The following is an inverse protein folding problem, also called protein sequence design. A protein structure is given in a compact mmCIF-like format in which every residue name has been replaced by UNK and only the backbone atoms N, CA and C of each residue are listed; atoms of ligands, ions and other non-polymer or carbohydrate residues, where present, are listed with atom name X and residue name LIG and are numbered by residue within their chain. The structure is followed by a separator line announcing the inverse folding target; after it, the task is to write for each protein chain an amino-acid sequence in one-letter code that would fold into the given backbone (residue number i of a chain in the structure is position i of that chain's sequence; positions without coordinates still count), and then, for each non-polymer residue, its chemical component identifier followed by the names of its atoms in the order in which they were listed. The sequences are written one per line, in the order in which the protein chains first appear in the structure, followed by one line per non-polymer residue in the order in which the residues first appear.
data_IF_875855207418
#
_entry.id   IF_875855207418
#
_cell.length_a   1.000
_cell.length_b   1.000
_cell.length_c   1.000
_cell.angle_alpha   90.00
_cell.angle_beta   90.00
_cell.angle_gamma   90.00
#
_symmetry.space_group_name_H-M   'P 1'
#
loop_
_entity.id
_entity.type
_entity.pdbx_description
1 polymer ?
#
# COMPACT_ATOMS: atom_id res chain seq x y z
N UNK A 1 19.99 7.14 54.21
CA UNK A 1 18.76 6.42 53.72
C UNK A 1 17.96 7.83 53.62
N UNK A 2 17.42 7.86 52.51
CA UNK A 2 17.81 7.20 51.56
C UNK A 2 17.82 7.94 49.78
N UNK A 3 18.73 7.54 49.13
CA UNK A 3 18.43 8.22 47.27
C UNK A 3 16.85 8.02 47.09
N UNK A 4 16.44 9.25 46.43
CA UNK A 4 15.59 8.99 45.38
C UNK A 4 14.94 10.59 45.35
N UNK A 5 15.24 10.94 43.84
CA UNK A 5 14.31 11.82 43.40
C UNK A 5 15.02 12.92 42.23
N UNK A 6 15.67 12.60 41.66
CA UNK A 6 16.95 12.56 40.69
C UNK A 6 16.44 11.83 39.18
N UNK A 7 14.81 11.81 38.94
CA UNK A 7 14.38 11.60 38.35
C UNK A 7 14.32 12.34 36.95
N UNK A 8 14.68 12.25 35.41
CA UNK A 8 14.61 13.08 34.09
C UNK A 8 13.69 13.99 33.74
N UNK A 9 13.92 15.16 33.24
CA UNK A 9 13.92 15.89 32.46
C UNK A 9 14.70 14.90 31.16
N UNK A 10 13.66 14.19 30.32
CA UNK A 10 14.05 13.24 29.03
C UNK A 10 13.33 14.01 28.38
N UNK A 11 13.67 15.35 27.36
CA UNK A 11 13.71 15.70 26.24
C UNK A 11 12.30 14.81 25.02
N UNK A 12 11.70 15.82 24.84
CA UNK A 12 10.87 15.27 23.73
C UNK A 12 11.77 15.80 22.62
N UNK A 13 12.59 14.76 21.73
CA UNK A 13 12.88 14.22 20.58
C UNK A 13 13.07 13.12 20.32
N UNK A 14 11.63 12.07 19.75
CA UNK A 14 12.04 11.08 19.07
C UNK A 14 10.18 10.84 18.18
N UNK A 15 10.35 11.72 17.36
CA UNK A 15 9.38 11.74 16.43
C UNK A 15 10.28 11.08 15.02
N UNK A 16 11.10 10.13 15.08
CA UNK A 16 12.15 9.66 14.26
C UNK A 16 11.88 9.83 12.98
N UNK A 17 12.75 10.71 12.34
CA UNK A 17 12.37 11.48 10.98
C UNK A 17 12.46 10.32 10.29
N UNK A 18 11.54 10.60 9.23
CA UNK A 18 11.59 9.51 7.92
C UNK A 18 12.84 9.53 7.13
N UNK A 19 14.02 8.53 7.18
CA UNK A 19 14.80 8.00 6.54
C UNK A 19 14.67 8.49 5.10
N UNK A 20 15.03 9.77 4.36
CA UNK A 20 15.35 9.90 3.17
C UNK A 20 16.33 9.24 2.65
N UNK A 21 15.88 9.21 1.11
CA UNK A 21 16.79 8.78 0.33
C UNK A 21 16.41 9.40 -0.97
N UNK A 22 17.87 9.51 -2.38
CA UNK A 22 17.89 9.72 -3.76
C UNK A 22 17.61 8.71 -4.63
N UNK A 23 16.21 9.23 -5.37
CA UNK A 23 15.79 8.54 -6.56
C UNK A 23 17.11 8.60 -7.61
N UNK A 24 17.79 7.22 -8.09
CA UNK A 24 18.19 7.32 -9.25
C UNK A 24 17.90 7.96 -10.33
N UNK A 25 17.07 7.80 -10.75
CA UNK A 25 16.16 8.12 -11.80
C UNK A 25 15.98 10.13 -11.88
N UNK A 26 15.11 9.93 -11.09
CA UNK A 26 15.06 11.78 -11.27
C UNK A 26 15.65 12.81 -9.88
N UNK A 27 16.59 12.04 -9.83
CA UNK A 27 17.52 12.79 -8.31
C UNK A 27 16.90 13.18 -7.29
N UNK A 28 15.28 13.05 -7.05
CA UNK A 28 15.29 14.27 -5.79
C UNK A 28 15.22 13.42 -4.48
N UNK A 29 15.78 14.30 -3.66
CA UNK A 29 15.32 13.14 -2.17
C UNK A 29 13.75 13.22 -1.73
N UNK A 30 13.23 12.14 -1.80
CA UNK A 30 12.15 11.46 -1.64
C UNK A 30 12.50 10.44 0.13
N UNK A 31 11.20 10.49 0.73
CA UNK A 31 10.81 9.53 1.96
C UNK A 31 11.33 8.07 1.49
N UNK A 32 11.58 7.49 1.92
CA UNK A 32 11.76 6.11 1.74
C UNK A 32 10.66 5.64 1.68
N UNK A 33 9.18 6.08 2.29
CA UNK A 33 7.75 5.59 1.86
C UNK A 33 7.24 5.66 0.47
N UNK A 34 8.23 6.89 -0.37
CA UNK A 34 7.91 6.98 -1.43
C UNK A 34 9.33 6.77 -2.40
N UNK A 35 9.64 5.74 -2.13
CA UNK A 35 10.55 4.83 -2.88
C UNK A 35 10.23 3.41 -2.82
N UNK A 36 10.76 2.93 -3.60
CA UNK A 36 11.32 1.30 -3.42
C UNK A 36 13.03 0.80 -3.90
N UNK A 37 13.29 0.50 -2.73
CA UNK A 37 14.83 0.13 -2.90
C UNK A 37 14.96 -1.10 -3.52
N UNK A 38 16.18 -1.45 -4.36
CA UNK A 38 16.34 -2.67 -5.53
C UNK A 38 17.80 -2.78 -5.28
N UNK A 39 17.92 -3.86 -5.39
CA UNK A 39 19.40 -4.84 -4.91
C UNK A 39 20.09 -5.64 -5.70
N UNK A 40 21.20 -6.36 -5.73
CA UNK A 40 21.48 -7.73 -6.79
C UNK A 40 21.20 -8.41 -5.63
N UNK A 41 20.76 -9.67 -6.49
CA UNK A 41 20.66 -11.16 -6.41
C UNK A 41 21.86 -11.69 -6.39
N UNK A 42 22.40 -12.55 -5.75
CA UNK A 42 23.62 -13.29 -5.92
C UNK A 42 23.91 -13.85 -7.64
N UNK A 43 23.14 -14.56 -8.08
CA UNK A 43 22.79 -14.46 -9.67
C UNK A 43 23.05 -13.32 -10.23
N UNK A 44 23.10 -11.82 -9.75
CA UNK A 44 23.64 -11.02 -10.61
C UNK A 44 22.17 -9.98 -11.43
N UNK A 45 20.97 -10.63 -11.00
CA UNK A 45 19.99 -10.08 -11.28
C UNK A 45 19.23 -9.19 -10.24
N UNK A 46 18.77 -7.27 -10.28
CA UNK A 46 18.27 -6.70 -9.98
C UNK A 46 17.21 -7.32 -9.25
N UNK A 47 16.55 -6.76 -7.75
CA UNK A 47 15.48 -7.42 -7.22
C UNK A 47 15.04 -6.84 -6.60
N UNK A 48 13.50 -6.32 -6.17
CA UNK A 48 12.30 -5.49 -5.25
C UNK A 48 12.61 -5.98 -4.25
N UNK A 49 13.81 -4.87 -3.35
CA UNK A 49 13.36 -5.55 -1.92
C UNK A 49 12.23 -4.70 -1.33
N UNK A 50 11.08 -4.85 -1.50
CA UNK A 50 9.92 -4.67 -1.15
C UNK A 50 9.70 -3.85 0.64
N UNK A 51 10.50 -4.63 1.19
CA UNK A 51 10.28 -4.97 3.01
C UNK A 51 11.67 -4.35 3.33
N UNK A 52 12.66 -3.80 2.65
CA UNK A 52 13.36 -3.25 2.92
C UNK A 52 14.91 -3.83 3.90
N UNK A 53 14.90 -5.71 3.90
CA UNK A 53 15.59 -6.43 4.53
C UNK A 53 16.58 -7.13 4.06
N UNK A 54 17.12 -6.48 2.57
CA UNK A 54 17.79 -7.72 1.99
C UNK A 54 18.99 -6.90 2.22
N UNK A 55 20.23 -7.77 2.65
CA UNK A 55 21.88 -7.64 2.75
C UNK A 55 22.23 -6.66 1.38
N UNK A 56 23.47 -6.14 2.19
CA UNK A 56 24.09 -5.38 0.58
C UNK A 56 23.88 -3.69 0.66
N UNK A 57 24.66 -3.41 -0.46
CA UNK A 57 24.63 -2.51 -1.39
C UNK A 57 23.15 -2.01 -2.24
N UNK A 58 21.85 -0.99 -1.46
CA UNK A 58 20.70 -1.11 -2.60
C UNK A 58 20.80 0.60 -3.00
N UNK A 59 19.75 0.30 -3.95
CA UNK A 59 19.64 1.76 -4.65
C UNK A 59 17.84 1.94 -4.69
N UNK A 60 18.03 3.11 -5.07
CA UNK A 60 16.31 4.03 -4.53
C UNK A 60 15.52 4.24 -5.88
N UNK A 61 14.53 4.13 -6.02
CA UNK A 61 13.85 4.57 -7.26
C UNK A 61 12.27 4.95 -6.79
N UNK A 62 11.54 5.86 -7.28
CA UNK A 62 10.60 6.64 -7.14
C UNK A 62 9.23 4.99 -7.29
N UNK A 63 8.47 5.18 -6.43
CA UNK A 63 7.82 4.52 -6.30
C UNK A 63 6.39 4.70 -7.61
N UNK A 64 6.86 4.52 -8.40
CA UNK A 64 6.25 4.43 -9.62
C UNK A 64 6.58 3.50 -10.49
N UNK A 65 5.84 2.77 -11.83
CA UNK A 65 6.22 1.90 -12.64
C UNK A 65 6.94 2.61 -13.78
N UNK A 66 6.72 4.12 -14.26
CA UNK A 66 7.33 4.24 -15.01
C UNK A 66 8.70 5.01 -15.10
N UNK A 67 8.90 5.00 -13.80
CA UNK A 67 10.79 5.08 -12.98
C UNK A 67 11.09 3.71 -13.00
N UNK A 68 10.70 2.62 -12.92
CA UNK A 68 11.26 1.48 -12.90
C UNK A 68 11.55 1.47 -13.98
N UNK A 69 10.99 1.59 -15.27
CA UNK A 69 10.92 1.18 -16.35
C UNK A 69 12.14 1.90 -17.24
N UNK A 70 11.91 3.39 -16.90
CA UNK A 70 13.17 3.90 -16.91
C UNK A 70 14.61 3.69 -16.49
N UNK A 71 14.48 3.44 -14.90
CA UNK A 71 16.09 2.66 -14.71
C UNK A 71 16.26 1.36 -15.46
N UNK A 72 15.75 0.66 -15.46
CA UNK A 72 16.06 -0.64 -16.59
C UNK A 72 16.67 -0.01 -18.14
N UNK A 73 15.72 0.30 -18.68
CA UNK A 73 15.98 1.16 -20.13
C UNK A 73 17.67 1.51 -20.11
N UNK A 74 17.57 2.66 -19.11
CA UNK A 74 18.46 3.32 -19.07
C UNK A 74 20.22 2.84 -18.44
N UNK A 75 19.54 1.54 -18.12
CA UNK A 75 20.81 0.91 -17.38
C UNK A 75 21.30 1.18 -15.96
N UNK A 76 20.69 2.34 -15.37
CA UNK A 76 21.12 3.24 -13.93
C UNK A 76 21.80 2.21 -12.75
N UNK A 77 20.63 0.53 -12.53
CA UNK A 77 21.30 0.17 -11.99
C UNK A 77 22.80 -0.34 -11.74
N UNK A 78 23.14 -0.86 -12.26
CA UNK A 78 24.36 -1.28 -12.83
C UNK A 78 25.61 -0.28 -11.95
N UNK A 79 25.00 0.78 -12.47
CA UNK A 79 25.99 2.13 -12.16
C UNK A 79 26.00 2.57 -11.07
N UNK A 80 24.59 2.44 -10.40
CA UNK A 80 24.09 3.02 -8.93
C UNK A 80 24.63 1.84 -8.01
N UNK A 81 24.75 0.66 -8.32
CA UNK A 81 24.91 -0.53 -7.25
C UNK A 81 26.68 -0.45 -7.60
N UNK A 82 27.09 -0.22 -8.26
CA UNK A 82 28.50 -0.44 -9.06
C UNK A 82 28.73 -1.95 -8.87
N UNK A 83 28.14 -3.05 -10.23
CA UNK A 83 28.13 -4.08 -9.79
C UNK A 83 27.62 -4.56 -11.18
N UNK A 84 28.06 -5.90 -11.80
CA UNK A 84 27.79 -5.97 -13.17
C UNK A 84 26.64 -7.25 -12.59
N UNK A 85 25.44 -6.28 -12.69
CA UNK A 85 23.40 -6.55 -12.62
C UNK A 85 22.92 -6.71 -13.65
N UNK A 86 21.77 -6.74 -13.60
CA UNK A 86 21.05 -7.52 -14.74
C UNK A 86 19.63 -7.16 -14.42
N UNK A 87 19.11 -5.97 -14.68
CA UNK A 87 17.79 -5.72 -14.86
C UNK A 87 16.75 -5.98 -15.68
N UNK A 88 15.95 -7.19 -15.12
CA UNK A 88 15.21 -7.80 -16.11
C UNK A 88 14.42 -6.38 -17.02
N UNK A 89 13.90 -6.98 -18.50
CA UNK A 89 12.88 -5.76 -19.10
C UNK A 89 12.01 -5.92 -18.00
N UNK A 90 10.91 -6.83 -17.67
CA UNK A 90 9.98 -7.11 -17.03
C UNK A 90 10.14 -6.95 -15.89
N UNK A 91 11.16 -6.33 -14.78
CA UNK A 91 11.19 -5.54 -13.77
C UNK A 91 9.93 -4.69 -13.17
N UNK A 92 9.44 -3.66 -13.98
CA UNK A 92 8.45 -3.04 -13.71
C UNK A 92 6.99 -4.27 -13.30
N UNK A 93 6.74 -5.14 -14.23
CA UNK A 93 5.54 -6.20 -13.97
C UNK A 93 5.73 -6.59 -12.67
N UNK A 94 6.93 -7.45 -12.59
CA UNK A 94 7.70 -8.37 -11.37
C UNK A 94 7.27 -7.31 -10.11
N UNK A 95 7.37 -6.10 -10.11
CA UNK A 95 7.43 -5.33 -8.91
C UNK A 95 5.56 -4.68 -8.91
N UNK A 96 5.17 -4.78 -9.87
CA UNK A 96 3.58 -4.46 -9.37
C UNK A 96 2.95 -6.44 -9.35
N UNK A 97 3.09 -6.85 -9.62
CA UNK A 97 2.69 -8.25 -9.39
C UNK A 97 2.90 -8.72 -7.89
N UNK A 98 4.24 -8.49 -7.09
CA UNK A 98 4.51 -8.62 -6.10
C UNK A 98 3.50 -7.50 -4.96
N UNK A 99 3.57 -6.37 -5.41
CA UNK A 99 3.23 -5.06 -4.38
C UNK A 99 1.30 -5.74 -4.30
N UNK A 100 0.79 -6.54 -5.57
CA UNK A 100 -0.38 -6.90 -5.61
C UNK A 100 -0.62 -8.31 -4.75
N UNK A 101 0.23 -8.90 -4.98
CA UNK A 101 0.30 -10.46 -3.80
C UNK A 101 0.21 -9.93 -2.72
N UNK A 102 1.24 -8.71 -2.09
CA UNK A 102 1.06 -8.15 -0.48
C UNK A 102 -0.49 -8.03 -0.30
N UNK A 103 -0.92 -6.97 -1.01
CA UNK A 103 -1.89 -6.35 -0.97
C UNK A 103 -3.06 -7.46 -1.06
N UNK A 104 -3.39 -8.07 -1.50
CA UNK A 104 -3.86 -9.40 -1.59
C UNK A 104 -4.13 -10.20 -0.53
N UNK A 105 -2.88 -10.42 0.02
CA UNK A 105 -2.19 -11.50 1.12
C UNK A 105 -2.85 -10.72 2.27
N UNK A 106 -2.55 -9.29 2.62
CA UNK A 106 -3.00 -8.60 3.67
C UNK A 106 -4.46 -8.50 3.81
N UNK A 107 -5.45 -8.51 2.42
CA UNK A 107 -7.04 -8.34 2.53
C UNK A 107 -7.35 -9.82 3.29
N UNK A 108 -6.50 -10.76 2.72
CA UNK A 108 -6.91 -12.08 3.42
C UNK A 108 -6.93 -12.26 4.47
N UNK A 109 -5.59 -11.83 5.37
CA UNK A 109 -5.53 -11.74 6.74
C UNK A 109 -6.37 -10.80 7.65
N UNK A 110 -6.54 -9.50 6.67
CA UNK A 110 -7.30 -8.74 7.26
C UNK A 110 -9.21 -9.28 7.56
N UNK A 111 -9.70 -9.78 6.36
CA UNK A 111 -10.80 -11.35 6.63
C UNK A 111 -10.49 -11.93 7.68
N UNK A 112 -9.39 -12.62 7.95
CA UNK A 112 -9.78 -13.46 9.35
C UNK A 112 -9.64 -13.16 10.42
N UNK A 113 -8.77 -11.63 10.47
CA UNK A 113 -9.09 -11.21 11.51
C UNK A 113 -10.44 -10.05 12.21
N UNK A 114 -11.30 -10.71 10.87
CA UNK A 114 -12.81 -9.97 11.59
C UNK A 114 -13.08 -8.58 11.01
N UNK A 115 -11.82 -8.16 10.00
CA UNK A 115 -11.72 -6.52 9.60
C UNK A 115 -12.40 -6.01 8.87
N UNK A 116 -13.01 -7.35 7.54
CA UNK A 116 -13.28 -7.45 6.48
C UNK A 116 -15.09 -7.83 6.62
N UNK A 117 -16.16 -7.19 5.97
CA UNK A 117 -17.13 -7.19 5.84
C UNK A 117 -17.85 -7.03 4.12
N UNK A 118 -18.02 -7.98 3.61
CA UNK A 118 -18.30 -8.64 2.47
C UNK A 118 -19.80 -8.62 2.24
N UNK A 119 -20.03 -7.87 1.14
CA UNK A 119 -21.69 -8.09 0.23
C UNK A 119 -22.31 -6.80 0.43
N UNK A 120 -22.93 -6.49 -0.48
CA UNK A 120 -23.31 -5.06 -0.69
C UNK A 120 -24.64 -4.17 0.81
N UNK A 121 -25.32 -4.87 0.90
CA UNK A 121 -26.19 -4.55 1.86
C UNK A 121 -25.59 -4.60 3.20
N UNK A 122 -24.27 -5.52 3.60
CA UNK A 122 -23.82 -5.68 4.57
C UNK A 122 -22.96 -3.83 4.82
N UNK A 123 -22.50 -4.20 3.45
CA UNK A 123 -21.35 -2.63 3.24
C UNK A 123 -21.58 -1.45 3.70
N UNK A 124 -23.15 -1.41 3.21
CA UNK A 124 -24.43 0.18 3.00
C UNK A 124 -24.21 -0.10 4.93
N UNK A 125 -24.78 -1.10 5.23
CA UNK A 125 -25.06 -1.05 7.06
C UNK A 125 -23.58 -1.09 7.85
N UNK A 126 -22.47 -1.03 7.24
CA UNK A 126 -21.44 -1.00 7.78
C UNK A 126 -20.67 1.13 8.01
N UNK A 127 -20.71 1.43 6.33
CA UNK A 127 -20.75 2.90 6.02
C UNK A 127 -21.36 3.66 7.27
N UNK A 128 -23.13 2.67 7.19
CA UNK A 128 -23.84 3.97 8.22
C UNK A 128 -23.41 3.78 9.89
N UNK A 129 -22.85 2.71 10.08
CA UNK A 129 -22.53 2.63 11.45
C UNK A 129 -20.97 2.61 12.14
N UNK A 130 -20.28 2.25 10.73
CA UNK A 130 -18.79 1.48 11.55
C UNK A 130 -17.59 2.80 11.07
N UNK A 131 -16.37 2.52 11.95
CA UNK A 131 -15.45 3.53 11.29
C UNK A 131 -14.81 2.52 10.51
N UNK A 132 -14.33 3.09 9.18
CA UNK A 132 -14.00 2.59 7.76
C UNK A 132 -12.75 2.71 7.39
N UNK A 133 -11.38 2.07 7.33
CA UNK A 133 -10.51 2.29 6.68
C UNK A 133 -10.20 2.69 5.25
N UNK A 134 -10.80 1.45 4.57
CA UNK A 134 -11.41 1.44 3.01
C UNK A 134 -12.47 1.27 2.65
N UNK A 135 -12.49 0.93 1.64
CA UNK A 135 -13.67 0.84 1.06
C UNK A 135 -13.26 -0.39 -0.54
N UNK A 136 -13.54 -0.98 -0.79
CA UNK A 136 -13.19 -1.56 -1.88
C UNK A 136 -14.38 -1.93 -3.18
N UNK A 137 -13.92 -1.93 -4.09
CA UNK A 137 -14.98 -2.32 -5.29
C UNK A 137 -14.09 -2.67 -6.60
N UNK A 138 -15.10 -3.62 -6.78
CA UNK A 138 -13.81 -4.39 -7.72
C UNK A 138 -13.86 -3.69 -8.96
N UNK A 139 -12.55 -3.61 -9.66
CA UNK A 139 -12.74 -2.87 -11.15
C UNK A 139 -13.40 -3.04 -11.62
N UNK A 140 -13.95 -4.48 -12.18
CA UNK A 140 -14.71 -5.28 -12.97
C UNK A 140 -16.04 -5.01 -12.61
N UNK A 141 -16.61 -4.22 -11.32
CA UNK A 141 -17.43 -4.37 -11.20
C UNK A 141 -18.43 -3.48 -11.60
N UNK A 142 -20.20 -3.59 -11.80
CA UNK A 142 -21.37 -3.17 -12.43
C UNK A 142 -21.41 -1.75 -11.77
N UNK A 143 -21.70 -1.05 -12.91
CA UNK A 143 -21.38 1.07 -12.06
C UNK A 143 -22.74 0.85 -10.83
N UNK A 144 -23.97 0.51 -11.36
CA UNK A 144 -24.60 0.64 -10.58
C UNK A 144 -24.66 0.49 -9.14
N UNK A 145 -24.12 -1.15 -8.40
CA UNK A 145 -23.31 -0.98 -7.12
C UNK A 145 -22.83 -0.19 -6.76
N UNK A 146 -22.04 0.40 -7.34
CA UNK A 146 -20.80 1.11 -7.35
C UNK A 146 -21.24 2.53 -6.19
N UNK A 147 -22.37 2.90 -7.70
CA UNK A 147 -23.24 4.58 -7.20
C UNK A 147 -24.04 4.22 -5.93
N UNK A 148 -24.27 3.26 -5.71
CA UNK A 148 -25.44 3.10 -4.07
C UNK A 148 -24.43 2.89 -3.28
N UNK A 149 -23.43 2.46 -3.51
CA UNK A 149 -22.51 2.51 -2.50
C UNK A 149 -21.57 3.83 -2.87
N UNK A 150 -21.21 4.82 -3.33
CA UNK A 150 -21.20 6.11 -3.36
C UNK A 150 -22.20 7.44 -2.30
N UNK A 151 -22.98 7.34 -3.11
CA UNK A 151 -24.26 7.25 -2.41
C UNK A 151 -24.67 7.55 -0.87
N UNK A 152 -24.20 6.34 -0.67
CA UNK A 152 -24.39 6.15 0.95
C UNK A 152 -23.22 6.57 1.85
N UNK A 153 -21.44 6.51 0.90
CA UNK A 153 -20.69 7.40 0.99
C UNK A 153 -21.37 9.12 1.76
N UNK A 154 -21.80 9.67 0.70
CA UNK A 154 -22.33 11.02 0.40
C UNK A 154 -23.11 11.12 1.60
N UNK A 155 -23.98 10.89 1.71
CA UNK A 155 -25.09 10.67 2.82
C UNK A 155 -24.10 10.62 4.35
N UNK A 156 -23.56 9.40 4.71
CA UNK A 156 -22.71 9.58 5.91
C UNK A 156 -22.00 10.81 6.23
N UNK A 157 -21.54 11.29 5.12
CA UNK A 157 -20.25 12.71 5.28
C UNK A 157 -20.92 14.14 4.85
N UNK A 158 -22.18 13.83 4.52
CA UNK A 158 -22.61 15.44 4.35
C UNK A 158 -23.38 16.27 5.18
N UNK A 159 -23.17 15.66 6.35
CA UNK A 159 -23.75 16.91 8.02
C UNK A 159 -23.47 16.05 9.07
N UNK A 160 -21.75 15.64 9.34
CA UNK A 160 -20.72 15.11 10.50
C UNK A 160 -20.34 15.97 11.45
N UNK A 161 -20.84 16.75 12.44
CA UNK A 161 -20.28 17.88 13.10
C UNK A 161 -19.56 17.44 13.64
N UNK A 162 -19.22 16.27 14.26
CA UNK A 162 -17.83 15.39 14.61
C UNK A 162 -16.67 15.28 12.93
N UNK A 163 -15.90 15.43 12.86
CA UNK A 163 -14.89 14.96 11.60
C UNK A 163 -15.14 13.65 11.67
N UNK A 164 -15.23 12.52 10.70
CA UNK A 164 -15.18 11.49 10.42
C UNK A 164 -14.10 11.12 9.90
N UNK A 165 -13.08 10.38 9.52
CA UNK A 165 -12.45 10.47 8.46
C UNK A 165 -12.68 9.64 7.71
N UNK A 166 -12.66 10.06 6.24
CA UNK A 166 -13.23 9.19 5.21
C UNK A 166 -12.49 7.91 4.40
N UNK A 167 -13.01 6.51 4.49
CA UNK A 167 -12.28 5.68 4.20
C UNK A 167 -11.76 6.13 2.60
N UNK A 168 -10.62 4.99 2.47
CA UNK A 168 -9.83 5.15 1.47
C UNK A 168 -10.72 4.10 0.44
N UNK A 169 -10.49 4.77 -0.98
CA UNK A 169 -11.57 4.19 -2.14
C UNK A 169 -10.47 3.21 -2.52
N UNK A 170 -10.82 2.00 -2.70
CA UNK A 170 -10.11 0.82 -3.42
C UNK A 170 -10.55 0.15 -4.74
N UNK A 171 -9.94 0.49 -5.78
CA UNK A 171 -10.63 0.01 -7.30
C UNK A 171 -9.63 -0.89 -7.69
N UNK A 172 -8.84 -1.20 -7.68
CA UNK A 172 -7.70 -1.84 -7.99
C UNK A 172 -7.40 -3.12 -8.46
N UNK A 173 -8.64 -3.70 -7.79
CA UNK A 173 -8.47 -5.23 -8.19
C UNK A 173 -10.08 -5.94 -8.29
N UNK A 174 -9.68 -7.02 -9.81
CA UNK A 174 -10.69 -7.28 -10.06
C UNK A 174 -11.69 -8.32 -9.17
N UNK A 175 -12.92 -8.83 -9.60
CA UNK A 175 -13.97 -9.57 -8.61
C UNK A 175 -12.90 -10.77 -8.60
N UNK A 176 -12.18 -11.73 -9.12
CA UNK A 176 -11.58 -12.90 -9.06
C UNK A 176 -10.30 -12.76 -7.89
N UNK A 177 -9.92 -11.46 -8.33
CA UNK A 177 -8.94 -11.78 -7.02
C UNK A 177 -8.99 -11.05 -5.80
N UNK A 178 -10.47 -10.46 -5.53
CA UNK A 178 -11.06 -10.34 -4.28
C UNK A 178 -11.44 -11.54 -3.87
N UNK A 179 -11.87 -12.24 -4.46
CA UNK A 179 -13.09 -13.56 -4.48
C UNK A 179 -12.13 -14.97 -3.61
N UNK A 180 -10.33 -14.82 -4.48
CA UNK A 180 -9.47 -15.82 -4.20
C UNK A 180 -8.79 -15.08 -2.28
N UNK A 181 -9.21 -13.95 -1.98
CA UNK A 181 -8.28 -13.08 -1.28
C UNK A 181 -9.20 -13.52 0.03
N UNK A 182 -10.51 -13.67 -0.24
CA UNK A 182 -12.04 -14.08 0.89
C UNK A 182 -11.76 -15.07 0.89
N UNK A 183 -11.63 -16.24 -0.12
CA UNK A 183 -11.96 -17.45 -0.17
C UNK A 183 -13.61 -17.19 -0.35
N UNK A 184 -14.47 -16.76 -1.36
CA UNK A 184 -15.27 -16.45 -1.42
C UNK A 184 -15.48 -16.02 -2.85
N UNK A 185 -16.28 -16.80 -3.65
CA UNK A 185 -16.73 -16.43 -5.59
C UNK A 185 -17.80 -14.75 -5.41
N UNK A 186 -17.66 -14.21 -6.17
CA UNK A 186 -18.25 -12.62 -7.06
C UNK A 186 -18.38 -11.98 -5.87
N UNK A 187 -16.94 -11.06 -5.12
CA UNK A 187 -16.86 -10.59 -4.08
C UNK A 187 -16.61 -9.15 -4.90
N UNK A 188 -17.40 -8.31 -5.11
CA UNK A 188 -17.45 -6.87 -5.50
C UNK A 188 -17.83 -5.84 -5.05
N UNK A 189 -17.89 -5.89 -3.35
CA UNK A 189 -18.17 -4.88 -2.51
C UNK A 189 -17.18 -5.37 -1.38
N UNK A 190 -16.80 -4.98 -1.09
CA UNK A 190 -16.34 -5.20 0.71
C UNK A 190 -15.81 -3.90 1.70
N UNK A 191 -16.28 -3.83 2.93
CA UNK A 191 -15.63 -2.71 3.54
C UNK A 191 -14.72 -3.45 4.48
N UNK A 192 -13.71 -2.20 5.09
CA UNK A 192 -12.70 -3.03 5.95
C UNK A 192 -12.46 -1.66 7.07
N UNK A 193 -12.83 -2.49 7.86
CA UNK A 193 -12.94 -1.65 9.22
C UNK A 193 -11.73 -1.15 9.84
N UNK A 194 -11.42 0.22 10.70
CA UNK A 194 -10.44 0.74 10.89
C UNK A 194 -10.03 -0.21 11.99
N UNK A 195 -9.18 -0.92 11.56
CA UNK A 195 -8.15 -1.80 12.65
C UNK A 195 -6.91 -1.95 12.30
N UNK A 196 -5.50 -2.83 13.11
CA UNK A 196 -3.92 -2.77 12.55
C UNK A 196 -4.03 -3.66 10.86
N UNK A 197 -5.38 -4.56 11.16
CA UNK A 197 -5.33 -5.41 10.21
C UNK A 197 -6.04 -4.88 8.88
N UNK A 198 -6.80 -4.08 9.13
CA UNK A 198 -7.58 -3.47 7.92
C UNK A 198 -6.39 -2.24 7.72
N UNK A 199 -5.88 -1.42 8.27
CA UNK A 199 -5.06 -0.27 7.90
C UNK A 199 -4.01 -1.40 7.14
N UNK A 200 -3.11 -2.21 7.42
CA UNK A 200 -2.18 -2.68 6.78
C UNK A 200 -2.69 -2.94 5.14
N UNK A 201 -4.35 -3.48 4.98
CA UNK A 201 -4.68 -3.67 4.14
C UNK A 201 -4.47 -2.79 2.73
N UNK A 202 -5.24 -1.37 3.56
CA UNK A 202 -5.73 -0.09 3.25
C UNK A 202 -4.28 0.33 2.52
N UNK A 203 -3.07 0.28 3.38
CA UNK A 203 -1.82 1.23 3.47
C UNK A 203 -0.95 0.35 1.38
N UNK A 204 -0.96 -1.56 2.06
CA UNK A 204 -0.50 -2.16 0.65
C UNK A 204 -1.10 -1.62 -0.52
N UNK A 205 -2.36 -1.22 -0.35
CA UNK A 205 -3.56 -1.10 -1.72
C UNK A 205 -3.13 0.56 -2.21
N UNK A 206 -3.06 1.46 -1.13
CA UNK A 206 -2.20 2.24 -1.85
C UNK A 206 -1.17 2.46 -2.06
N UNK A 207 0.28 1.66 -1.77
CA UNK A 207 1.51 1.83 -2.44
C UNK A 207 1.25 0.75 -3.65
N UNK A 208 0.27 -0.30 -4.20
CA UNK A 208 -0.10 -0.49 -5.04
C UNK A 208 -0.30 0.46 -5.89
N UNK A 209 -1.57 1.14 -5.56
CA UNK A 209 -2.33 2.13 -6.47
C UNK A 209 -1.01 3.39 -6.97
N UNK A 210 -0.53 4.02 -6.27
CA UNK A 210 0.04 4.92 -6.08
C UNK A 210 2.00 4.03 -7.56
N UNK A 211 2.43 2.94 -7.44
CA UNK A 211 2.84 2.11 -8.02
C UNK A 211 2.51 2.48 -9.70
N UNK A 212 1.61 1.84 -9.84
CA UNK A 212 0.57 1.44 -10.88
C UNK A 212 -0.12 3.15 -12.26
N UNK A 213 0.40 4.32 -11.04
CA UNK A 213 -0.34 5.35 -11.42
C UNK A 213 -1.64 5.57 -11.72
N UNK A 214 -2.46 4.03 -10.71
CA UNK A 214 -3.90 4.46 -10.93
C UNK A 214 -4.69 5.45 -9.90
N UNK A 215 -5.86 6.01 -10.64
CA UNK A 215 -6.25 7.44 -9.95
C UNK A 215 -7.50 7.21 -8.45
N UNK A 216 -7.50 7.69 -7.85
CA UNK A 216 -8.76 7.48 -6.65
C UNK A 216 -9.71 7.20 -6.68
#
# INVERSE_FOLDING_TARGET
MSEADAIETVEADDLGRERERTCIVTRQVLPETDLIRFVPAPDGTVVADLRRRLPGRGVWVSLDRERVAEAVRKNLFARSLKAAVKAPAELPDQVEARLRELALGRFGLARKAGAVVAGFSKVEAAIARDQLAGLVTASDGADDGRRKIEAALRRRFASSETPVPRPQLIRIFATEELGLALGRPNVIHAAVLHSPAGRSFVDASIRLRRYIGAAD
#
